data_IF_702438602446
#
_entry.id   IF_702438602446
#
_cell.length_a   1.000
_cell.length_b   1.000
_cell.length_c   1.000
_cell.angle_alpha   90.00
_cell.angle_beta   90.00
_cell.angle_gamma   90.00
#
_symmetry.space_group_name_H-M   'P 1'
#
loop_
_entity.id
_entity.type
_entity.pdbx_description
1 polymer ?
#
# COMPACT_ATOMS: atom_id res chain seq x y z
N UNK A 1 -42.80 27.25 -7.40
CA UNK A 1 -41.20 26.49 -6.71
C UNK A 1 -41.17 25.36 -8.19
N UNK A 2 -40.32 25.82 -8.80
CA UNK A 2 -39.81 25.10 -10.28
C UNK A 2 -39.49 23.70 -9.66
N UNK A 3 -40.07 22.37 -9.94
CA UNK A 3 -39.85 21.02 -9.58
C UNK A 3 -39.07 20.53 -10.83
N UNK A 4 -37.51 20.70 -10.93
CA UNK A 4 -36.79 20.31 -11.92
C UNK A 4 -35.97 19.28 -11.62
N UNK A 5 -36.91 18.11 -11.58
CA UNK A 5 -36.37 16.80 -11.92
C UNK A 5 -35.89 16.58 -13.17
N UNK A 6 -34.85 17.04 -13.35
CA UNK A 6 -33.58 16.34 -14.41
C UNK A 6 -33.76 14.79 -14.24
N UNK A 7 -34.63 14.10 -14.39
CA UNK A 7 -34.34 12.52 -14.80
C UNK A 7 -32.85 12.23 -15.60
N UNK A 8 -31.82 12.18 -14.95
CA UNK A 8 -30.46 11.87 -15.15
C UNK A 8 -30.74 10.38 -16.13
N UNK A 9 -30.82 10.43 -17.19
CA UNK A 9 -30.82 8.88 -17.74
C UNK A 9 -30.10 8.34 -17.11
N UNK A 10 -29.73 6.56 -16.53
CA UNK A 10 -28.65 6.16 -16.16
C UNK A 10 -28.64 5.16 -17.28
N UNK A 11 -27.01 5.26 -17.78
CA UNK A 11 -26.25 4.20 -18.29
C UNK A 11 -25.89 2.93 -17.43
N UNK A 12 -25.43 1.84 -18.00
CA UNK A 12 -24.38 0.11 -17.03
C UNK A 12 -22.92 0.49 -17.88
N UNK A 13 -22.73 0.55 -17.32
CA UNK A 13 -20.87 0.66 -17.94
C UNK A 13 -20.33 -0.32 -16.71
N UNK A 14 -19.27 -0.70 -17.25
CA UNK A 14 -18.45 -1.40 -16.81
C UNK A 14 -17.02 -1.12 -16.27
N UNK A 15 -16.33 -1.40 -15.34
CA UNK A 15 -15.68 -1.09 -14.33
C UNK A 15 -14.04 -2.16 -14.59
N UNK A 16 -13.05 -2.33 -15.45
CA UNK A 16 -12.14 -3.54 -15.45
C UNK A 16 -11.09 -3.04 -15.04
N UNK A 17 -10.46 -4.22 -14.08
CA UNK A 17 -8.53 -3.77 -13.72
C UNK A 17 -7.63 -5.03 -13.39
N UNK A 18 -6.96 -5.44 -14.33
CA UNK A 18 -6.50 -6.30 -14.60
C UNK A 18 -5.01 -6.43 -13.58
N UNK A 19 -5.42 -7.22 -12.41
CA UNK A 19 -4.01 -7.53 -11.31
C UNK A 19 -3.13 -8.47 -12.17
N UNK A 20 -2.05 -9.03 -11.48
CA UNK A 20 -1.20 -9.94 -11.67
C UNK A 20 -1.77 -11.80 -11.54
N UNK A 21 -2.79 -11.57 -10.34
CA UNK A 21 -3.04 -12.95 -9.69
C UNK A 21 -4.25 -12.63 -9.61
N UNK A 22 -5.15 -11.78 -10.16
CA UNK A 22 -6.87 -11.74 -10.27
C UNK A 22 -7.38 -10.49 -11.47
N UNK A 23 -8.08 -10.39 -11.51
CA UNK A 23 -9.01 -9.58 -11.86
C UNK A 23 -10.40 -8.53 -11.61
N UNK A 24 -9.99 -7.36 -11.15
CA UNK A 24 -11.31 -6.69 -11.06
C UNK A 24 -12.65 -6.61 -12.27
N UNK A 25 -13.89 -6.64 -12.34
CA UNK A 25 -14.59 -6.01 -12.79
C UNK A 25 -15.88 -6.51 -12.28
N UNK A 26 -16.34 -5.03 -12.08
CA UNK A 26 -17.53 -4.97 -11.59
C UNK A 26 -18.23 -3.67 -12.53
N UNK A 27 -19.76 -3.96 -12.08
CA UNK A 27 -21.13 -2.95 -12.81
C UNK A 27 -21.28 -1.94 -12.21
N UNK A 28 -21.69 -0.86 -12.48
CA UNK A 28 -21.88 0.45 -12.34
C UNK A 28 -22.81 0.91 -13.41
N UNK A 29 -23.90 2.06 -12.30
CA UNK A 29 -25.06 2.85 -13.12
C UNK A 29 -25.15 3.94 -12.83
N UNK A 30 -24.17 4.82 -13.93
CA UNK A 30 -23.96 6.38 -14.24
C UNK A 30 -25.11 7.51 -14.62
N UNK A 31 -24.96 8.13 -14.53
CA UNK A 31 -25.34 9.54 -15.60
C UNK A 31 -25.36 9.41 -16.55
N UNK A 32 -26.13 9.43 -17.65
CA UNK A 32 -26.03 9.38 -19.27
C UNK A 32 -25.07 10.94 -19.72
N UNK A 33 -23.64 10.71 -19.89
CA UNK A 33 -23.17 12.36 -20.21
C UNK A 33 -21.62 12.54 -18.97
N UNK A 34 -21.80 11.21 -18.33
CA UNK A 34 -20.84 10.70 -17.19
C UNK A 34 -19.59 10.43 -17.85
N UNK A 35 -18.11 11.15 -17.80
CA UNK A 35 -16.99 11.16 -18.08
C UNK A 35 -16.18 9.54 -17.34
N UNK A 36 -15.29 9.38 -18.27
CA UNK A 36 -14.36 8.32 -17.90
C UNK A 36 -14.50 8.47 -16.27
N UNK A 37 -13.70 9.72 -15.89
CA UNK A 37 -12.59 10.23 -14.63
C UNK A 37 -13.81 9.98 -13.66
N UNK A 38 -14.72 10.85 -13.72
CA UNK A 38 -16.32 10.57 -13.09
C UNK A 38 -17.12 9.50 -12.91
N UNK A 39 -16.71 8.21 -13.89
CA UNK A 39 -17.58 6.80 -13.38
C UNK A 39 -15.91 6.14 -12.82
N UNK A 40 -14.38 6.57 -12.95
CA UNK A 40 -13.63 5.70 -11.77
C UNK A 40 -13.61 6.12 -10.66
N UNK A 41 -13.87 7.51 -10.76
CA UNK A 41 -14.37 8.07 -9.11
C UNK A 41 -15.14 7.62 -8.49
N UNK A 42 -16.47 7.90 -8.92
CA UNK A 42 -17.59 7.02 -8.31
C UNK A 42 -17.66 5.78 -7.74
N UNK A 43 -16.64 5.25 -8.79
CA UNK A 43 -16.44 3.48 -8.36
C UNK A 43 -15.79 3.45 -7.22
N UNK A 44 -15.00 4.15 -6.78
CA UNK A 44 -14.37 3.93 -5.16
C UNK A 44 -12.70 2.87 -5.63
N UNK A 45 -13.22 2.72 -7.07
CA UNK A 45 -11.86 1.81 -7.09
C UNK A 45 -10.50 2.13 -6.82
N UNK A 46 -10.01 3.70 -7.13
CA UNK A 46 -8.73 4.08 -6.56
C UNK A 46 -8.62 4.32 -4.70
N UNK A 47 -9.78 3.87 -3.89
CA UNK A 47 -9.64 3.44 -2.34
C UNK A 47 -9.14 2.68 -2.41
N UNK A 48 -9.84 1.39 -3.14
CA UNK A 48 -9.59 0.05 -3.20
C UNK A 48 -8.76 -0.53 -3.21
N UNK A 49 -7.88 0.28 -4.44
CA UNK A 49 -6.16 -0.29 -5.40
C UNK A 49 -5.48 1.62 -5.19
N UNK A 50 -5.06 1.13 -4.06
CA UNK A 50 -3.95 2.57 -3.69
C UNK A 50 -2.68 2.52 -4.97
N UNK A 51 -2.57 1.69 -5.75
CA UNK A 51 -1.56 1.69 -6.92
C UNK A 51 -1.83 2.17 -8.24
N UNK A 52 -3.80 2.71 -7.91
CA UNK A 52 -3.74 3.31 -9.21
C UNK A 52 -3.71 4.33 -9.59
N UNK A 53 -3.01 5.34 -10.19
CA UNK A 53 -2.94 6.48 -10.59
C UNK A 53 -3.34 7.08 -12.10
N UNK A 54 -4.37 7.77 -12.15
CA UNK A 54 -4.67 8.03 -13.17
C UNK A 54 -4.58 9.01 -14.14
N UNK A 55 -2.77 9.51 -13.39
CA UNK A 55 -2.39 10.60 -14.08
C UNK A 55 -1.35 9.97 -14.85
N UNK A 56 -0.82 8.26 -14.49
CA UNK A 56 -0.16 7.37 -14.98
C UNK A 56 -0.63 6.23 -15.62
N UNK A 57 -1.88 6.06 -15.05
CA UNK A 57 -2.68 4.67 -15.82
C UNK A 57 -3.55 5.29 -17.29
N UNK A 58 -3.00 4.11 -18.48
CA UNK A 58 -3.34 4.41 -19.39
C UNK A 58 -4.94 3.88 -19.32
N UNK A 59 -5.89 4.53 -20.17
CA UNK A 59 -7.77 3.64 -19.80
C UNK A 59 -7.78 3.74 -21.02
N UNK A 60 -8.73 2.30 -21.51
CA UNK A 60 -9.52 1.98 -23.00
C UNK A 60 -10.59 1.84 -22.03
N UNK A 61 -11.40 2.06 -23.64
CA UNK A 61 -13.12 1.69 -23.95
C UNK A 61 -12.98 -0.24 -24.88
N UNK A 62 -13.24 -1.06 -24.44
CA UNK A 62 -13.09 -1.90 -25.45
C UNK A 62 -12.06 -2.36 -25.96
N UNK A 63 -10.49 -2.53 -25.45
CA UNK A 63 -9.52 -2.44 -25.97
C UNK A 63 -8.81 -1.82 -26.89
N UNK A 64 -9.96 -0.21 -27.15
CA UNK A 64 -9.35 1.02 -27.19
C UNK A 64 -8.67 2.28 -26.20
N UNK A 65 -7.70 2.61 -27.00
CA UNK A 65 -7.25 4.17 -26.15
C UNK A 65 -8.70 4.83 -25.89
N UNK A 66 -8.93 5.68 -24.39
CA UNK A 66 -9.56 6.55 -24.72
C UNK A 66 -9.03 7.61 -23.56
N UNK A 67 -9.62 8.90 -23.32
CA UNK A 67 -9.05 9.93 -22.45
C UNK A 67 -10.38 9.72 -21.16
N UNK A 68 -9.24 10.17 -20.42
CA UNK A 68 -10.59 10.33 -19.20
C UNK A 68 -11.45 11.55 -19.13
N UNK A 69 -11.22 11.94 -19.94
CA UNK A 69 -12.79 13.07 -20.97
C UNK A 69 -13.68 12.81 -21.42
N UNK A 70 -13.31 11.54 -22.10
CA UNK A 70 -14.24 11.05 -23.05
C UNK A 70 -15.69 10.72 -22.32
N UNK A 71 -16.72 10.70 -23.08
CA UNK A 71 -18.11 10.88 -22.52
C UNK A 71 -18.37 9.22 -22.71
N UNK A 72 -18.94 8.26 -21.29
CA UNK A 72 -19.61 6.99 -21.43
C UNK A 72 -20.99 6.58 -22.16
N UNK A 73 -21.09 5.35 -22.76
CA UNK A 73 -22.03 5.60 -23.68
C UNK A 73 -22.56 4.24 -22.86
N UNK A 74 -23.46 3.24 -23.03
CA UNK A 74 -24.59 2.60 -22.03
C UNK A 74 -23.46 1.34 -22.97
N UNK A 75 -23.60 0.32 -21.78
CA UNK A 75 -22.62 -0.91 -22.17
C UNK A 75 -21.13 -0.83 -22.47
N UNK A 76 -20.45 0.44 -22.42
CA UNK A 76 -19.29 1.03 -22.58
C UNK A 76 -18.42 -0.04 -21.18
N UNK A 77 -17.81 -0.81 -21.72
CA UNK A 77 -16.52 -1.36 -20.97
C UNK A 77 -14.87 -0.18 -20.48
N UNK A 78 -14.93 -0.22 -19.27
CA UNK A 78 -13.71 0.83 -19.04
C UNK A 78 -12.69 0.09 -18.83
N UNK A 79 -11.61 -0.20 -19.31
CA UNK A 79 -10.16 -1.07 -19.15
C UNK A 79 -8.90 -0.06 -18.11
N UNK A 80 -9.00 0.03 -16.87
CA UNK A 80 -7.22 0.37 -16.22
C UNK A 80 -6.58 -0.21 -16.80
N UNK A 81 -5.70 0.27 -17.45
CA UNK A 81 -4.39 -0.44 -17.79
C UNK A 81 -3.14 -0.20 -16.84
N UNK A 82 -2.28 -1.06 -16.26
CA UNK A 82 -1.56 -0.73 -15.61
C UNK A 82 -0.49 0.03 -15.81
N UNK A 83 -0.10 0.81 -15.42
CA UNK A 83 1.41 1.91 -16.04
C UNK A 83 2.30 0.63 -15.52
N UNK A 84 3.48 1.21 -16.60
CA UNK A 84 4.76 0.80 -16.93
C UNK A 84 5.29 1.48 -15.78
N UNK A 85 6.27 -0.02 -14.82
CA UNK A 85 6.99 0.67 -13.42
C UNK A 85 8.02 1.69 -13.85
N UNK A 86 7.41 2.75 -13.75
CA UNK A 86 8.75 3.70 -14.06
C UNK A 86 7.89 5.51 -13.58
N UNK A 87 7.98 5.58 -12.53
CA UNK A 87 8.52 6.64 -11.97
C UNK A 87 9.87 6.56 -10.73
N UNK A 88 10.72 6.19 -11.30
CA UNK A 88 12.24 6.04 -10.73
C UNK A 88 12.13 6.74 -9.20
N UNK A 89 11.66 8.00 -9.04
CA UNK A 89 12.50 9.06 -8.25
C UNK A 89 11.65 8.59 -6.83
N UNK A 90 9.74 8.30 -6.76
CA UNK A 90 9.61 8.20 -5.61
C UNK A 90 9.30 6.77 -5.25
N UNK A 91 9.70 5.85 -6.16
CA UNK A 91 10.15 4.57 -5.47
C UNK A 91 11.77 4.76 -4.41
N UNK A 92 12.40 4.99 -5.59
CA UNK A 92 13.30 5.73 -4.65
C UNK A 92 13.82 6.32 -2.87
N UNK A 93 13.16 7.28 -3.18
CA UNK A 93 12.67 8.19 -2.13
C UNK A 93 12.07 7.31 -0.94
N UNK A 94 11.23 6.68 -0.85
CA UNK A 94 10.28 5.72 0.06
C UNK A 94 11.22 4.66 0.42
N UNK A 95 12.03 3.92 -0.54
CA UNK A 95 12.96 3.05 -0.02
C UNK A 95 14.33 3.46 0.95
N UNK A 96 14.82 4.18 0.59
CA UNK A 96 16.07 5.15 0.87
C UNK A 96 15.43 5.58 2.47
N UNK A 97 14.41 6.03 2.80
CA UNK A 97 13.40 6.32 4.06
C UNK A 97 13.46 4.88 5.29
N UNK A 98 12.82 4.02 4.23
CA UNK A 98 12.65 2.85 4.93
C UNK A 98 13.82 2.17 5.56
N UNK A 99 15.20 2.11 4.13
CA UNK A 99 16.05 1.51 4.88
C UNK A 99 16.92 2.20 6.15
N UNK A 100 16.67 3.32 5.89
CA UNK A 100 17.37 4.25 7.22
C UNK A 100 16.94 3.83 8.17
N UNK A 101 15.46 4.37 8.41
CA UNK A 101 14.56 3.81 9.73
C UNK A 101 14.93 2.11 9.95
N UNK A 102 14.81 1.15 9.12
CA UNK A 102 14.80 -0.09 10.33
C UNK A 102 16.26 -0.26 10.53
N UNK A 103 17.55 0.31 9.98
CA UNK A 103 19.12 0.45 9.94
C UNK A 103 19.32 0.74 11.69
N UNK A 104 18.81 2.31 11.50
CA UNK A 104 18.33 3.09 13.05
C UNK A 104 17.62 2.36 14.07
N UNK A 105 16.41 1.36 13.52
CA UNK A 105 15.83 0.41 14.96
C UNK A 105 16.76 -0.34 15.19
N UNK A 106 17.70 -1.60 14.28
CA UNK A 106 18.57 -2.41 14.68
C UNK A 106 19.45 -1.88 15.82
N UNK A 107 20.31 -0.74 15.12
CA UNK A 107 21.06 -0.35 16.08
C UNK A 107 20.77 0.11 17.73
N UNK A 108 19.21 0.67 17.44
CA UNK A 108 18.56 0.82 18.54
C UNK A 108 18.55 -0.41 19.73
N UNK A 109 18.30 -1.50 19.23
CA UNK A 109 17.72 -2.53 20.07
C UNK A 109 18.86 -3.11 20.12
N UNK A 110 20.12 -3.40 19.46
CA UNK A 110 21.46 -3.79 19.73
C UNK A 110 21.84 -2.82 21.11
N UNK A 111 21.47 -1.84 20.85
CA UNK A 111 22.45 -1.00 22.18
C UNK A 111 21.43 -1.13 23.78
N UNK A 112 20.47 -1.49 23.52
CA UNK A 112 19.55 -1.75 24.36
C UNK A 112 19.67 -2.94 25.10
N UNK A 113 19.79 -4.12 24.11
CA UNK A 113 20.13 -5.05 24.78
C UNK A 113 21.43 -5.56 25.53
N UNK A 114 21.98 -4.61 24.82
CA UNK A 114 23.69 -4.67 25.30
C UNK A 114 23.66 -4.17 26.65
N UNK A 115 22.64 -3.07 27.09
CA UNK A 115 22.77 -2.39 27.93
C UNK A 115 22.02 -3.34 29.10
N UNK A 116 21.02 -4.05 28.72
CA UNK A 116 20.29 -4.41 29.70
C UNK A 116 21.08 -6.07 30.27
N UNK A 117 21.99 -6.68 29.23
CA UNK A 117 22.85 -7.65 29.57
C UNK A 117 23.66 -7.05 30.06
N UNK A 118 24.15 -6.00 30.15
CA UNK A 118 25.40 -5.51 31.43
C UNK A 118 25.04 -5.18 32.86
N UNK A 119 23.54 -4.78 32.77
CA UNK A 119 22.96 -4.55 34.03
C UNK A 119 22.74 -6.15 34.49
N UNK A 120 21.99 -6.97 33.72
CA UNK A 120 21.92 -8.07 34.44
C UNK A 120 22.92 -9.09 35.21
N UNK A 121 23.82 -8.99 34.37
CA UNK A 121 25.36 -9.71 34.67
C UNK A 121 26.10 -8.76 36.31
N UNK A 122 25.66 -7.63 36.20
CA UNK A 122 26.29 -7.09 37.31
C UNK A 122 25.24 -7.34 38.09
N UNK A 123 23.86 -7.25 38.27
CA UNK A 123 22.94 -7.57 39.49
C UNK A 123 22.84 -8.78 39.88
N UNK A 124 23.58 -9.86 39.05
CA UNK A 124 23.39 -11.22 39.42
C UNK A 124 24.72 -11.32 40.03
N UNK A 125 26.08 -10.86 39.81
CA UNK A 125 27.40 -10.86 40.40
C UNK A 125 27.21 -10.16 41.86
N UNK A 126 26.51 -9.49 41.78
CA UNK A 126 26.42 -9.07 43.11
C UNK A 126 25.84 -10.24 44.60
N UNK A 127 24.52 -11.07 43.96
CA UNK A 127 24.10 -11.92 44.76
C UNK A 127 24.46 -12.93 45.07
N UNK A 128 25.35 -13.55 44.07
CA UNK A 128 26.79 -14.74 44.23
C UNK A 128 27.67 -14.63 45.23
N UNK A 129 27.87 -13.15 45.34
CA UNK A 129 29.30 -12.97 46.45
C UNK A 129 28.72 -13.24 47.73
N UNK A 130 27.64 -14.08 47.98
CA UNK A 130 27.30 -14.38 49.67
C UNK A 130 27.82 -15.57 49.97
N UNK A 131 28.34 -16.69 49.27
CA UNK A 131 28.46 -18.05 50.09
C UNK A 131 30.17 -18.40 49.98
N UNK A 132 31.15 -19.19 51.18
CA UNK A 132 32.44 -19.12 51.47
C UNK A 132 32.50 -20.73 50.85
N UNK A 133 33.77 -21.05 50.76
CA UNK A 133 34.72 -22.41 50.49
C UNK A 133 34.67 -23.62 51.25
N UNK A 134 35.36 -24.54 50.41
CA UNK A 134 36.00 -25.63 51.23
C UNK A 134 37.02 -26.38 50.14
N UNK A 135 38.57 -26.40 50.49
CA UNK A 135 39.63 -26.96 50.08
C UNK A 135 39.72 -28.53 50.07
N UNK A 136 40.52 -29.03 48.98
CA UNK A 136 41.72 -30.57 49.13
C UNK A 136 42.50 -30.67 48.15
N UNK A 137 43.54 -30.43 47.82
CA UNK A 137 44.54 -31.47 48.48
C UNK A 137 45.03 -32.68 47.12
N UNK A 138 46.18 -32.97 46.77
CA UNK A 138 47.81 -32.82 47.03
C UNK A 138 48.40 -33.39 45.43
N UNK A 139 49.60 -33.49 46.28
CA UNK A 139 50.83 -34.13 44.94
C UNK A 139 51.31 -34.52 43.54
N UNK A 140 52.19 -34.40 43.00
CA UNK A 140 53.41 -34.75 43.34
C UNK A 140 54.60 -34.30 41.82
#
# INVERSE_FOLDING_TARGET
MVSDKTTAEKINIQIAYALPDRYFLKHYQVDKGTIIQNAILQSGILQQYGEIDLRSNTVGIFSRLAKLTDVLEDGDRIEIYRPLLADPKEIRRKRAEQQKQELEAQKAQEKQQRAEAKQHAKKAQTQVRSQPQTTESAEG
#
